data_IF_570136865470
#
_entry.id   IF_570136865470
#
_cell.length_a   1.000
_cell.length_b   1.000
_cell.length_c   1.000
_cell.angle_alpha   90.00
_cell.angle_beta   90.00
_cell.angle_gamma   90.00
#
_symmetry.space_group_name_H-M   'P 1'
#
loop_
_entity.id
_entity.type
_entity.pdbx_description
1 polymer ?
2 non-polymer ?
3 non-polymer ?
4 non-polymer ?
5 non-polymer ?
6 non-polymer ?
7 water ?
#
# COMPACT_ATOMS: atom_id res chain seq x y z
N UNK A 1 2.34 21.17 5.97
CA UNK A 1 3.65 20.98 5.28
C UNK A 1 3.48 20.91 3.78
N UNK A 2 4.56 21.12 3.05
CA UNK A 2 4.53 21.08 1.58
C UNK A 2 4.51 19.66 1.07
N UNK A 3 5.31 18.80 1.68
CA UNK A 3 5.41 17.40 1.29
C UNK A 3 4.75 16.54 2.35
N UNK A 4 3.66 15.90 1.96
CA UNK A 4 2.91 15.06 2.89
C UNK A 4 3.04 13.61 2.49
N UNK A 5 3.27 12.74 3.46
CA UNK A 5 3.36 11.31 3.17
C UNK A 5 2.13 10.63 3.77
N UNK A 6 1.48 9.77 2.99
CA UNK A 6 0.30 9.01 3.42
C UNK A 6 0.56 7.52 3.17
N UNK A 7 0.64 6.74 4.25
CA UNK A 7 0.91 5.31 4.14
C UNK A 7 0.02 4.46 5.04
N UNK A 8 0.17 3.15 4.93
CA UNK A 8 -0.61 2.23 5.73
C UNK A 8 0.05 1.90 7.05
N UNK A 9 -0.69 2.03 8.15
CA UNK A 9 -0.12 1.77 9.47
C UNK A 9 -0.23 0.33 9.95
N UNK A 10 -0.95 -0.50 9.19
CA UNK A 10 -1.16 -1.89 9.58
C UNK A 10 -0.61 -2.86 8.55
N UNK A 11 -1.51 -3.53 7.85
CA UNK A 11 -1.14 -4.51 6.82
C UNK A 11 -1.74 -4.18 5.44
N UNK A 12 -1.79 -2.91 5.09
CA UNK A 12 -2.36 -2.52 3.83
C UNK A 12 -3.89 -2.46 3.87
N UNK A 13 -4.48 -1.85 2.85
CA UNK A 13 -5.95 -1.73 2.75
C UNK A 13 -6.59 -1.00 3.89
N UNK A 14 -5.86 -0.04 4.45
CA UNK A 14 -6.35 0.78 5.54
C UNK A 14 -7.29 1.86 4.97
N UNK A 15 -7.15 2.16 3.67
CA UNK A 15 -7.96 3.16 2.99
C UNK A 15 -7.13 4.29 2.40
N UNK A 16 -5.94 3.96 1.93
CA UNK A 16 -5.02 4.96 1.37
C UNK A 16 -5.51 5.64 0.08
N UNK A 17 -6.05 4.86 -0.87
CA UNK A 17 -6.55 5.42 -2.12
C UNK A 17 -7.55 6.56 -1.97
N UNK A 18 -8.59 6.32 -1.17
CA UNK A 18 -9.59 7.36 -0.93
C UNK A 18 -8.95 8.63 -0.37
N UNK A 19 -8.14 8.47 0.68
CA UNK A 19 -7.51 9.62 1.31
C UNK A 19 -6.58 10.37 0.38
N UNK A 20 -5.81 9.66 -0.42
CA UNK A 20 -4.90 10.32 -1.35
C UNK A 20 -5.74 11.12 -2.35
N UNK A 21 -6.79 10.51 -2.89
CA UNK A 21 -7.69 11.19 -3.84
C UNK A 21 -8.23 12.48 -3.21
N UNK A 22 -8.75 12.35 -2.00
CA UNK A 22 -9.30 13.46 -1.24
C UNK A 22 -8.29 14.58 -1.01
N UNK A 23 -7.13 14.24 -0.43
CA UNK A 23 -6.14 15.27 -0.12
C UNK A 23 -5.36 15.88 -1.28
N UNK A 24 -5.38 15.20 -2.43
CA UNK A 24 -4.67 15.73 -3.58
C UNK A 24 -5.34 16.95 -4.22
N UNK A 25 -6.45 17.39 -3.64
CA UNK A 25 -7.19 18.54 -4.14
C UNK A 25 -6.31 19.78 -4.10
N UNK A 26 -5.31 19.79 -3.23
CA UNK A 26 -4.43 20.94 -3.12
C UNK A 26 -3.03 20.73 -3.66
N UNK A 27 -2.71 19.48 -4.01
CA UNK A 27 -1.38 19.11 -4.49
C UNK A 27 -1.12 19.29 -5.98
N UNK A 28 0.16 19.43 -6.32
CA UNK A 28 0.63 19.53 -7.69
C UNK A 28 1.07 18.14 -8.07
N UNK A 29 1.80 17.49 -7.16
CA UNK A 29 2.33 16.14 -7.37
C UNK A 29 1.87 15.06 -6.39
N UNK A 30 1.80 13.84 -6.89
CA UNK A 30 1.47 12.64 -6.13
C UNK A 30 2.55 11.66 -6.58
N UNK A 31 3.12 10.92 -5.65
CA UNK A 31 4.19 9.98 -5.97
C UNK A 31 4.05 8.62 -5.28
N UNK A 32 4.06 7.55 -6.07
CA UNK A 32 4.04 6.18 -5.56
C UNK A 32 5.55 5.96 -5.49
N UNK A 33 6.06 5.42 -4.38
CA UNK A 33 7.51 5.25 -4.21
C UNK A 33 7.97 3.81 -3.97
N UNK A 34 7.01 2.88 -3.95
CA UNK A 34 7.31 1.45 -3.75
C UNK A 34 6.15 0.55 -4.15
N UNK A 35 6.42 -0.73 -4.21
CA UNK A 35 5.38 -1.68 -4.56
C UNK A 35 5.18 -1.75 -6.06
N UNK A 36 4.08 -2.36 -6.48
CA UNK A 36 3.77 -2.51 -7.89
C UNK A 36 2.29 -2.66 -8.08
N UNK A 37 1.85 -3.65 -8.86
CA UNK A 37 0.42 -3.82 -9.03
C UNK A 37 -0.22 -4.78 -8.02
N UNK A 38 0.56 -5.14 -7.00
CA UNK A 38 0.09 -5.98 -5.89
C UNK A 38 -0.96 -5.14 -5.15
N UNK A 39 -0.69 -3.84 -5.07
CA UNK A 39 -1.62 -2.89 -4.45
C UNK A 39 -2.92 -2.81 -5.24
N UNK A 40 -4.01 -2.52 -4.56
CA UNK A 40 -5.30 -2.41 -5.19
C UNK A 40 -6.14 -1.48 -4.33
N UNK A 41 -6.60 -0.37 -4.91
CA UNK A 41 -7.41 0.58 -4.14
C UNK A 41 -8.73 0.90 -4.83
N UNK A 42 -9.77 1.07 -4.03
CA UNK A 42 -11.08 1.43 -4.56
C UNK A 42 -11.43 2.87 -4.22
N UNK A 43 -11.47 3.72 -5.24
CA UNK A 43 -11.85 5.11 -5.06
C UNK A 43 -13.31 5.24 -5.45
N UNK A 44 -14.03 6.14 -4.79
CA UNK A 44 -15.45 6.35 -5.04
C UNK A 44 -15.83 7.81 -5.01
N UNK A 45 -16.31 8.33 -6.14
CA UNK A 45 -16.75 9.72 -6.23
C UNK A 45 -18.19 9.74 -6.75
N UNK A 46 -19.06 10.37 -5.97
CA UNK A 46 -20.48 10.49 -6.28
C UNK A 46 -21.05 9.14 -6.65
N UNK A 47 -20.49 8.09 -6.04
CA UNK A 47 -20.95 6.75 -6.30
C UNK A 47 -20.21 6.01 -7.40
N UNK A 48 -19.37 6.72 -8.13
CA UNK A 48 -18.62 6.12 -9.22
C UNK A 48 -17.31 5.52 -8.65
N UNK A 49 -17.10 4.23 -8.89
CA UNK A 49 -15.91 3.55 -8.39
C UNK A 49 -14.77 3.50 -9.38
N UNK A 50 -13.55 3.54 -8.87
CA UNK A 50 -12.37 3.42 -9.70
C UNK A 50 -11.39 2.56 -8.89
N UNK A 51 -10.86 1.50 -9.50
CA UNK A 51 -9.90 0.64 -8.82
C UNK A 51 -8.54 0.81 -9.46
N UNK A 52 -7.59 1.27 -8.65
CA UNK A 52 -6.22 1.50 -9.11
C UNK A 52 -5.31 0.45 -8.52
N UNK A 53 -4.17 0.25 -9.16
CA UNK A 53 -3.18 -0.73 -8.69
C UNK A 53 -1.81 -0.07 -8.75
N UNK A 54 -1.30 0.07 -9.96
CA UNK A 54 0.00 0.69 -10.17
C UNK A 54 -0.06 2.20 -10.33
N UNK A 55 -1.21 2.74 -10.73
CA UNK A 55 -1.37 4.18 -10.92
C UNK A 55 -1.72 4.91 -9.63
N UNK A 56 -0.97 5.98 -9.30
CA UNK A 56 -1.17 6.79 -8.09
C UNK A 56 -2.60 7.30 -7.94
N UNK A 57 -3.05 7.36 -6.69
CA UNK A 57 -4.41 7.77 -6.42
C UNK A 57 -4.79 9.23 -6.55
N UNK A 58 -4.23 9.89 -7.56
CA UNK A 58 -4.55 11.28 -7.81
C UNK A 58 -4.73 11.45 -9.32
N UNK A 59 -4.73 10.33 -10.03
CA UNK A 59 -4.86 10.29 -11.48
C UNK A 59 -6.18 10.86 -12.00
N UNK A 60 -7.11 11.13 -11.10
CA UNK A 60 -8.44 11.64 -11.45
C UNK A 60 -8.51 13.16 -11.41
N UNK A 61 -7.41 13.80 -11.10
CA UNK A 61 -7.40 15.26 -10.98
C UNK A 61 -6.38 15.77 -11.95
N UNK A 62 -6.86 16.59 -12.90
CA UNK A 62 -6.03 17.15 -13.95
C UNK A 62 -5.06 18.17 -13.44
N UNK A 63 -5.35 18.71 -12.26
CA UNK A 63 -4.47 19.71 -11.64
C UNK A 63 -3.31 19.06 -10.91
N UNK A 64 -3.25 17.73 -10.94
CA UNK A 64 -2.20 16.99 -10.26
C UNK A 64 -1.44 16.08 -11.23
N UNK A 65 -0.11 16.10 -11.13
CA UNK A 65 0.75 15.23 -11.94
C UNK A 65 1.03 13.98 -11.11
N UNK A 66 0.60 12.82 -11.58
CA UNK A 66 0.84 11.57 -10.86
C UNK A 66 2.21 11.07 -11.27
N UNK A 67 2.96 10.49 -10.32
CA UNK A 67 4.31 10.02 -10.64
C UNK A 67 4.66 8.68 -10.00
N UNK A 68 5.22 7.75 -10.76
CA UNK A 68 5.67 6.49 -10.15
C UNK A 68 7.20 6.57 -10.11
N UNK A 69 7.71 6.77 -8.89
CA UNK A 69 9.14 6.93 -8.67
C UNK A 69 9.89 5.63 -8.81
N UNK A 70 11.21 5.75 -8.89
CA UNK A 70 12.13 4.63 -9.02
C UNK A 70 11.92 3.43 -8.09
N UNK A 71 11.33 3.63 -6.93
CA UNK A 71 11.14 2.52 -6.02
C UNK A 71 10.13 1.47 -6.45
N UNK A 72 9.19 1.88 -7.32
CA UNK A 72 8.13 1.01 -7.79
C UNK A 72 8.60 0.00 -8.84
N UNK A 73 8.17 -1.24 -8.73
CA UNK A 73 8.54 -2.23 -9.74
C UNK A 73 7.41 -2.20 -10.81
N UNK A 74 7.72 -1.66 -11.98
CA UNK A 74 6.74 -1.45 -13.04
C UNK A 74 6.42 -2.56 -14.05
N UNK A 75 5.14 -2.91 -14.13
CA UNK A 75 4.68 -3.92 -15.08
C UNK A 75 4.07 -3.24 -16.30
N UNK A 76 4.71 -3.37 -17.46
CA UNK A 76 4.21 -2.73 -18.69
C UNK A 76 2.77 -3.14 -19.04
N UNK A 77 2.46 -4.42 -18.88
CA UNK A 77 1.11 -4.91 -19.16
C UNK A 77 0.14 -4.24 -18.22
N UNK A 78 0.44 -4.30 -16.93
CA UNK A 78 -0.39 -3.69 -15.89
C UNK A 78 -0.63 -2.22 -16.21
N UNK A 79 0.44 -1.48 -16.47
CA UNK A 79 0.31 -0.07 -16.80
C UNK A 79 -0.65 0.14 -17.99
N UNK A 80 -0.43 -0.61 -19.07
CA UNK A 80 -1.26 -0.53 -20.27
C UNK A 80 -2.71 -0.85 -19.96
N UNK A 81 -2.95 -1.89 -19.16
CA UNK A 81 -4.32 -2.24 -18.79
C UNK A 81 -5.01 -1.14 -17.99
N UNK A 82 -4.27 -0.43 -17.17
CA UNK A 82 -4.84 0.64 -16.37
C UNK A 82 -5.05 1.92 -17.19
N UNK A 83 -4.05 2.31 -17.98
CA UNK A 83 -4.18 3.51 -18.81
C UNK A 83 -5.43 3.39 -19.67
N UNK A 84 -5.60 2.26 -20.35
CA UNK A 84 -6.75 2.05 -21.20
C UNK A 84 -8.09 2.11 -20.45
N UNK A 85 -8.18 1.44 -19.30
CA UNK A 85 -9.41 1.45 -18.51
C UNK A 85 -9.84 2.86 -18.17
N UNK A 86 -8.88 3.70 -17.77
CA UNK A 86 -9.16 5.09 -17.40
C UNK A 86 -9.47 5.97 -18.61
N UNK A 87 -8.70 5.80 -19.67
CA UNK A 87 -8.87 6.55 -20.92
C UNK A 87 -10.27 6.33 -21.48
N UNK A 88 -10.75 5.10 -21.50
CA UNK A 88 -12.11 4.84 -21.95
C UNK A 88 -13.11 5.50 -21.00
N UNK A 89 -12.60 6.12 -19.94
CA UNK A 89 -13.46 6.77 -18.96
C UNK A 89 -13.31 8.26 -18.92
N UNK A 90 -12.50 8.81 -19.83
CA UNK A 90 -12.30 10.25 -19.84
C UNK A 90 -11.09 10.80 -19.09
N UNK A 91 -10.21 9.91 -18.64
CA UNK A 91 -9.02 10.34 -17.94
C UNK A 91 -7.83 10.22 -18.90
N UNK A 92 -7.29 11.34 -19.37
CA UNK A 92 -6.16 11.25 -20.30
C UNK A 92 -4.86 10.89 -19.57
N UNK A 93 -4.80 9.67 -19.04
CA UNK A 93 -3.67 9.14 -18.27
C UNK A 93 -2.30 9.60 -18.78
N UNK A 94 -2.07 9.39 -20.07
CA UNK A 94 -0.80 9.77 -20.71
C UNK A 94 -0.33 11.18 -20.42
N UNK A 95 -1.25 12.13 -20.28
CA UNK A 95 -0.85 13.51 -20.07
C UNK A 95 -0.65 13.99 -18.64
N UNK A 96 -0.99 13.13 -17.67
CA UNK A 96 -0.84 13.48 -16.27
C UNK A 96 0.06 12.53 -15.44
N UNK A 97 0.41 11.37 -16.02
CA UNK A 97 1.25 10.37 -15.35
C UNK A 97 2.67 10.33 -15.87
N UNK A 98 3.63 10.72 -15.04
CA UNK A 98 5.04 10.66 -15.40
C UNK A 98 5.73 9.47 -14.67
N UNK A 99 6.87 9.03 -15.16
CA UNK A 99 7.52 7.90 -14.50
C UNK A 99 9.03 7.94 -14.55
N UNK A 100 9.65 7.24 -13.60
CA UNK A 100 11.11 7.16 -13.49
C UNK A 100 11.72 6.08 -14.35
N UNK A 101 12.76 6.47 -15.07
CA UNK A 101 13.50 5.55 -15.92
C UNK A 101 14.17 4.46 -15.10
N UNK A 102 14.33 4.69 -13.79
CA UNK A 102 14.95 3.73 -12.89
C UNK A 102 14.02 2.62 -12.44
N UNK A 103 12.72 2.80 -12.57
CA UNK A 103 11.80 1.76 -12.14
C UNK A 103 12.18 0.43 -12.79
N UNK A 104 12.26 -0.64 -11.99
CA UNK A 104 12.59 -1.99 -12.47
C UNK A 104 11.36 -2.50 -13.22
N UNK A 105 11.55 -3.34 -14.24
CA UNK A 105 10.42 -3.87 -15.01
C UNK A 105 10.00 -5.25 -14.55
N UNK A 106 8.70 -5.46 -14.42
CA UNK A 106 8.16 -6.76 -14.04
C UNK A 106 7.65 -7.42 -15.32
N UNK A 107 8.36 -8.44 -15.80
CA UNK A 107 7.97 -9.13 -17.03
C UNK A 107 7.40 -10.52 -16.68
N UNK A 108 6.72 -11.15 -17.64
CA UNK A 108 6.08 -12.45 -17.46
C UNK A 108 6.83 -13.49 -16.62
N UNK A 109 8.14 -13.61 -16.86
CA UNK A 109 8.93 -14.61 -16.13
C UNK A 109 8.99 -14.41 -14.61
N UNK A 110 8.81 -13.16 -14.16
CA UNK A 110 8.79 -12.87 -12.74
C UNK A 110 7.52 -13.48 -12.14
N UNK A 111 6.44 -13.50 -12.91
CA UNK A 111 5.17 -14.09 -12.45
C UNK A 111 5.33 -15.61 -12.38
N UNK A 112 6.05 -16.17 -13.35
CA UNK A 112 6.31 -17.61 -13.36
C UNK A 112 7.13 -17.94 -12.10
N UNK A 113 8.21 -17.21 -11.89
CA UNK A 113 9.06 -17.37 -10.72
C UNK A 113 8.24 -17.26 -9.43
N UNK A 114 7.45 -16.20 -9.32
CA UNK A 114 6.59 -15.96 -8.15
C UNK A 114 5.77 -17.22 -7.86
N UNK A 115 5.06 -17.70 -8.88
CA UNK A 115 4.22 -18.87 -8.78
C UNK A 115 4.98 -20.14 -8.44
N UNK A 116 6.02 -20.43 -9.23
CA UNK A 116 6.82 -21.63 -9.01
C UNK A 116 7.34 -21.72 -7.57
N UNK A 117 7.84 -20.60 -7.06
CA UNK A 117 8.36 -20.56 -5.70
C UNK A 117 7.27 -20.73 -4.65
N UNK A 118 6.19 -20.00 -4.83
CA UNK A 118 5.08 -20.07 -3.90
C UNK A 118 4.55 -21.50 -3.77
N UNK A 119 4.62 -22.25 -4.86
CA UNK A 119 4.20 -23.63 -4.87
C UNK A 119 5.28 -24.45 -4.19
N UNK A 120 6.55 -24.09 -4.43
CA UNK A 120 7.68 -24.78 -3.83
C UNK A 120 7.60 -24.69 -2.31
N UNK A 121 7.19 -23.53 -1.80
CA UNK A 121 7.01 -23.32 -0.35
C UNK A 121 5.98 -24.27 0.26
N UNK A 122 5.19 -24.90 -0.59
CA UNK A 122 4.18 -25.83 -0.12
C UNK A 122 3.18 -25.23 0.86
N UNK A 123 3.27 -25.68 2.11
CA UNK A 123 2.36 -25.22 3.15
C UNK A 123 2.76 -23.85 3.71
N UNK A 124 4.05 -23.53 3.66
CA UNK A 124 4.54 -22.27 4.19
C UNK A 124 4.46 -21.10 3.20
N UNK A 125 3.64 -21.26 2.16
CA UNK A 125 3.47 -20.22 1.17
C UNK A 125 3.12 -18.88 1.81
N UNK A 126 3.59 -17.81 1.17
CA UNK A 126 3.37 -16.44 1.61
C UNK A 126 1.98 -15.87 1.34
N UNK A 127 1.26 -16.38 0.34
CA UNK A 127 -0.02 -15.82 0.01
C UNK A 127 0.18 -14.52 -0.77
N UNK A 128 1.20 -14.50 -1.63
CA UNK A 128 1.49 -13.31 -2.44
C UNK A 128 0.37 -13.10 -3.44
N UNK A 129 0.29 -11.89 -4.00
CA UNK A 129 -0.74 -11.54 -5.00
C UNK A 129 -0.46 -12.08 -6.42
N UNK A 130 0.57 -12.90 -6.56
CA UNK A 130 0.93 -13.46 -7.86
C UNK A 130 1.23 -12.44 -8.94
N UNK A 131 1.74 -11.27 -8.55
CA UNK A 131 2.08 -10.23 -9.51
C UNK A 131 3.55 -10.22 -9.89
N UNK A 132 4.33 -11.08 -9.26
CA UNK A 132 5.77 -11.16 -9.55
C UNK A 132 6.60 -10.06 -8.90
N UNK A 133 6.08 -9.47 -7.82
CA UNK A 133 6.78 -8.38 -7.14
C UNK A 133 8.11 -8.83 -6.52
N UNK A 134 8.09 -10.01 -5.89
CA UNK A 134 9.28 -10.55 -5.26
C UNK A 134 10.44 -10.69 -6.22
N UNK A 135 10.28 -11.51 -7.26
CA UNK A 135 11.33 -11.73 -8.28
C UNK A 135 11.83 -10.46 -8.95
N UNK A 136 10.99 -9.44 -9.03
CA UNK A 136 11.39 -8.18 -9.64
C UNK A 136 12.42 -7.47 -8.75
N UNK A 137 12.08 -7.35 -7.47
CA UNK A 137 12.98 -6.72 -6.52
C UNK A 137 14.28 -7.50 -6.40
N UNK A 138 14.17 -8.83 -6.56
CA UNK A 138 15.32 -9.72 -6.50
C UNK A 138 16.26 -9.36 -7.67
N UNK A 139 15.76 -9.39 -8.90
CA UNK A 139 16.57 -9.02 -10.06
C UNK A 139 17.18 -7.64 -9.89
N UNK A 140 16.38 -6.72 -9.38
CA UNK A 140 16.84 -5.36 -9.15
C UNK A 140 18.09 -5.38 -8.29
N UNK A 141 17.92 -5.84 -7.05
CA UNK A 141 19.00 -5.89 -6.08
C UNK A 141 20.24 -6.67 -6.58
N UNK A 142 20.01 -7.72 -7.36
CA UNK A 142 21.12 -8.48 -7.92
C UNK A 142 21.84 -7.68 -9.02
N UNK A 143 21.24 -6.57 -9.43
CA UNK A 143 21.85 -5.73 -10.47
C UNK A 143 21.83 -6.34 -11.85
N UNK A 144 20.88 -7.26 -12.07
CA UNK A 144 20.73 -7.93 -13.35
C UNK A 144 19.37 -7.62 -13.99
N UNK A 145 18.49 -7.00 -13.22
CA UNK A 145 17.17 -6.70 -13.70
C UNK A 145 17.12 -5.59 -14.72
N UNK A 146 16.00 -5.53 -15.42
CA UNK A 146 15.78 -4.52 -16.44
C UNK A 146 15.00 -3.34 -15.87
N UNK A 147 15.39 -2.14 -16.26
CA UNK A 147 14.74 -0.92 -15.80
C UNK A 147 14.15 -0.19 -16.99
N UNK A 148 13.26 0.78 -16.75
CA UNK A 148 12.64 1.54 -17.83
C UNK A 148 13.68 2.12 -18.81
N UNK A 149 14.71 2.79 -18.28
CA UNK A 149 15.75 3.34 -19.13
C UNK A 149 16.44 2.36 -20.08
N UNK A 150 16.26 1.06 -19.88
CA UNK A 150 16.89 0.10 -20.79
C UNK A 150 16.22 0.12 -22.17
N UNK A 151 14.95 0.51 -22.20
CA UNK A 151 14.16 0.61 -23.43
C UNK A 151 14.72 1.77 -24.30
N UNK A 152 15.65 2.55 -23.75
CA UNK A 152 16.22 3.67 -24.48
C UNK A 152 16.93 3.17 -25.72
N UNK A 153 17.46 1.95 -25.66
CA UNK A 153 18.13 1.36 -26.80
C UNK A 153 17.51 0.01 -27.00
N UNK A 154 16.59 -0.06 -27.95
CA UNK A 154 15.88 -1.30 -28.24
C UNK A 154 16.81 -2.50 -28.55
N UNK A 155 17.87 -2.28 -29.32
CA UNK A 155 18.77 -3.38 -29.66
C UNK A 155 19.47 -4.01 -28.47
N UNK A 156 20.09 -3.18 -27.63
CA UNK A 156 20.78 -3.72 -26.47
C UNK A 156 19.81 -4.26 -25.41
N UNK A 157 18.59 -3.72 -25.37
CA UNK A 157 17.59 -4.20 -24.43
C UNK A 157 17.30 -5.67 -24.72
N UNK A 158 16.97 -5.95 -25.99
CA UNK A 158 16.65 -7.28 -26.48
C UNK A 158 17.73 -8.31 -26.12
N UNK A 159 18.99 -7.91 -26.20
CA UNK A 159 20.12 -8.77 -25.85
C UNK A 159 20.10 -9.09 -24.35
N UNK A 160 19.97 -8.03 -23.54
CA UNK A 160 19.92 -8.15 -22.08
C UNK A 160 18.74 -9.02 -21.67
N UNK A 161 17.62 -8.85 -22.37
CA UNK A 161 16.41 -9.62 -22.10
C UNK A 161 16.59 -11.10 -22.44
N UNK A 162 17.30 -11.39 -23.54
CA UNK A 162 17.57 -12.77 -23.98
C UNK A 162 18.35 -13.54 -22.91
N UNK A 163 19.54 -13.04 -22.58
CA UNK A 163 20.35 -13.71 -21.58
C UNK A 163 19.70 -13.81 -20.19
N UNK A 164 18.98 -12.79 -19.76
CA UNK A 164 18.32 -12.87 -18.45
C UNK A 164 17.20 -13.89 -18.47
N UNK A 165 16.38 -13.87 -19.51
CA UNK A 165 15.29 -14.82 -19.63
C UNK A 165 15.93 -16.21 -19.69
N UNK A 166 17.06 -16.31 -20.39
CA UNK A 166 17.81 -17.55 -20.51
C UNK A 166 18.09 -18.06 -19.09
N UNK A 167 18.66 -17.17 -18.28
CA UNK A 167 19.01 -17.42 -16.89
C UNK A 167 17.83 -17.94 -16.10
N UNK A 168 16.73 -17.20 -16.11
CA UNK A 168 15.55 -17.61 -15.36
C UNK A 168 14.89 -18.88 -15.85
N UNK A 169 14.88 -19.10 -17.17
CA UNK A 169 14.25 -20.30 -17.71
C UNK A 169 14.95 -21.59 -17.31
N UNK A 170 16.28 -21.53 -17.20
CA UNK A 170 17.03 -22.69 -16.77
C UNK A 170 16.45 -23.13 -15.43
N UNK A 171 16.24 -22.16 -14.55
CA UNK A 171 15.68 -22.42 -13.23
C UNK A 171 14.22 -22.93 -13.25
N UNK A 172 13.40 -22.32 -14.09
CA UNK A 172 11.99 -22.70 -14.21
C UNK A 172 11.81 -24.14 -14.74
N UNK A 173 12.62 -24.52 -15.72
CA UNK A 173 12.52 -25.84 -16.30
C UNK A 173 13.25 -26.92 -15.50
N UNK A 174 14.56 -26.72 -15.30
CA UNK A 174 15.42 -27.68 -14.62
C UNK A 174 15.17 -27.85 -13.14
N UNK A 175 15.02 -26.75 -12.43
CA UNK A 175 14.82 -26.81 -11.00
C UNK A 175 13.38 -26.98 -10.60
N UNK A 176 12.54 -26.03 -11.01
CA UNK A 176 11.13 -26.09 -10.64
C UNK A 176 10.32 -27.07 -11.48
N UNK A 177 10.87 -27.51 -12.60
CA UNK A 177 10.18 -28.44 -13.49
C UNK A 177 8.87 -27.78 -13.95
N UNK A 178 8.96 -26.49 -14.25
CA UNK A 178 7.80 -25.72 -14.69
C UNK A 178 7.98 -25.28 -16.13
N UNK A 179 6.92 -24.74 -16.72
CA UNK A 179 6.98 -24.24 -18.09
C UNK A 179 7.93 -23.05 -18.20
N UNK A 180 8.69 -23.03 -19.29
CA UNK A 180 9.63 -21.95 -19.57
C UNK A 180 8.85 -20.78 -20.15
N UNK A 181 9.38 -19.57 -20.01
CA UNK A 181 8.74 -18.37 -20.54
C UNK A 181 9.46 -18.03 -21.87
N UNK A 182 8.66 -17.86 -22.93
CA UNK A 182 9.15 -17.57 -24.27
C UNK A 182 9.71 -16.16 -24.46
N UNK A 183 10.99 -16.10 -24.79
CA UNK A 183 11.69 -14.83 -25.01
C UNK A 183 11.04 -13.92 -26.06
N UNK A 184 10.87 -14.47 -27.27
CA UNK A 184 10.30 -13.71 -28.37
C UNK A 184 8.99 -13.02 -28.04
N UNK A 185 8.14 -13.68 -27.23
CA UNK A 185 6.86 -13.08 -26.87
C UNK A 185 6.97 -11.90 -25.90
N UNK A 186 7.80 -12.08 -24.87
CA UNK A 186 8.01 -11.01 -23.87
C UNK A 186 8.60 -9.79 -24.57
N UNK A 187 9.50 -10.04 -25.52
CA UNK A 187 10.15 -9.00 -26.30
C UNK A 187 9.10 -8.26 -27.13
N UNK A 188 8.31 -9.03 -27.88
CA UNK A 188 7.27 -8.43 -28.71
C UNK A 188 6.34 -7.61 -27.84
N UNK A 189 5.72 -8.24 -26.85
CA UNK A 189 4.80 -7.57 -25.93
C UNK A 189 5.34 -6.24 -25.42
N UNK A 190 6.58 -6.27 -24.93
CA UNK A 190 7.23 -5.08 -24.38
C UNK A 190 7.45 -4.02 -25.46
N UNK A 191 8.08 -4.42 -26.57
CA UNK A 191 8.34 -3.51 -27.67
C UNK A 191 7.05 -2.86 -28.17
N UNK A 192 5.93 -3.55 -27.99
CA UNK A 192 4.63 -3.05 -28.40
C UNK A 192 4.27 -1.76 -27.67
N UNK A 193 4.84 -1.58 -26.47
CA UNK A 193 4.54 -0.40 -25.67
C UNK A 193 5.76 0.48 -25.30
N UNK A 194 6.96 0.03 -25.71
CA UNK A 194 8.21 0.75 -25.45
C UNK A 194 8.11 2.28 -25.59
N UNK A 195 7.51 2.72 -26.69
CA UNK A 195 7.40 4.14 -26.94
C UNK A 195 6.44 4.84 -25.99
N UNK A 196 5.37 4.16 -25.57
CA UNK A 196 4.42 4.78 -24.65
C UNK A 196 5.14 4.95 -23.31
N UNK A 197 5.78 3.88 -22.85
CA UNK A 197 6.53 3.90 -21.59
C UNK A 197 7.52 5.05 -21.57
N UNK A 198 8.43 5.06 -22.55
CA UNK A 198 9.45 6.10 -22.63
C UNK A 198 8.92 7.51 -22.72
N UNK A 199 7.76 7.68 -23.35
CA UNK A 199 7.19 9.00 -23.50
C UNK A 199 6.90 9.66 -22.15
N UNK A 200 6.58 8.87 -21.14
CA UNK A 200 6.28 9.43 -19.82
C UNK A 200 7.48 9.62 -18.91
N UNK A 201 8.68 9.36 -19.40
CA UNK A 201 9.86 9.49 -18.55
C UNK A 201 10.26 10.90 -18.17
N UNK A 202 10.52 11.09 -16.88
CA UNK A 202 11.03 12.36 -16.34
C UNK A 202 12.07 12.01 -15.29
N UNK A 203 12.97 12.95 -15.02
CA UNK A 203 14.00 12.78 -14.00
C UNK A 203 13.27 13.19 -12.72
N UNK A 204 12.54 12.25 -12.11
CA UNK A 204 11.75 12.57 -10.93
C UNK A 204 12.47 13.06 -9.68
N UNK A 205 13.69 12.59 -9.42
CA UNK A 205 14.40 13.06 -8.23
C UNK A 205 14.71 14.53 -8.37
N UNK A 206 15.18 14.94 -9.55
CA UNK A 206 15.49 16.36 -9.78
C UNK A 206 14.18 17.17 -9.80
N UNK A 207 13.12 16.56 -10.35
CA UNK A 207 11.79 17.18 -10.41
C UNK A 207 11.37 17.56 -9.00
N UNK A 208 11.29 16.56 -8.13
CA UNK A 208 10.91 16.75 -6.73
C UNK A 208 11.77 17.81 -6.05
N UNK A 209 13.04 17.91 -6.45
CA UNK A 209 13.92 18.91 -5.88
C UNK A 209 13.46 20.31 -6.33
N UNK A 210 13.21 20.46 -7.63
CA UNK A 210 12.75 21.73 -8.16
C UNK A 210 11.41 22.10 -7.52
N UNK A 211 10.51 21.14 -7.44
CA UNK A 211 9.19 21.34 -6.86
C UNK A 211 9.32 21.81 -5.42
N UNK A 212 10.20 21.16 -4.66
CA UNK A 212 10.43 21.51 -3.27
C UNK A 212 10.86 22.95 -3.14
N UNK A 213 11.84 23.33 -3.95
CA UNK A 213 12.36 24.68 -3.90
C UNK A 213 11.30 25.74 -4.19
N UNK A 214 10.36 25.42 -5.08
CA UNK A 214 9.28 26.35 -5.41
C UNK A 214 8.20 26.35 -4.31
N UNK A 215 8.21 25.32 -3.46
CA UNK A 215 7.24 25.23 -2.38
C UNK A 215 5.95 24.57 -2.79
N UNK A 216 5.99 23.78 -3.86
CA UNK A 216 4.80 23.08 -4.33
C UNK A 216 4.39 21.96 -3.38
N UNK A 217 3.09 21.70 -3.29
CA UNK A 217 2.58 20.63 -2.45
C UNK A 217 2.78 19.26 -3.13
N UNK A 218 3.41 18.33 -2.40
CA UNK A 218 3.66 17.00 -2.92
C UNK A 218 3.02 15.98 -1.99
N UNK A 219 2.30 15.01 -2.55
CA UNK A 219 1.74 13.98 -1.70
C UNK A 219 2.35 12.65 -2.10
N UNK A 220 3.01 12.00 -1.14
CA UNK A 220 3.64 10.71 -1.37
C UNK A 220 2.67 9.65 -0.92
N UNK A 221 2.47 8.66 -1.78
CA UNK A 221 1.51 7.59 -1.52
C UNK A 221 2.14 6.22 -1.34
N UNK A 222 1.90 5.63 -0.18
CA UNK A 222 2.44 4.31 0.07
C UNK A 222 1.45 3.22 -0.29
N UNK A 223 1.99 2.06 -0.61
CA UNK A 223 1.19 0.89 -0.95
C UNK A 223 1.36 -0.07 0.24
N UNK A 224 0.62 -1.16 0.26
CA UNK A 224 0.69 -2.13 1.35
C UNK A 224 0.63 -1.44 2.72
N UNK A 225 1.40 -1.91 3.69
CA UNK A 225 1.38 -1.29 5.00
C UNK A 225 2.62 -1.60 5.81
N UNK A 226 2.80 -0.90 6.93
CA UNK A 226 3.95 -1.04 7.82
C UNK A 226 4.36 -2.47 8.22
N UNK A 227 3.41 -3.29 8.69
CA UNK A 227 3.78 -4.63 9.10
C UNK A 227 4.11 -5.59 7.96
N UNK A 228 4.08 -5.06 6.74
CA UNK A 228 4.40 -5.79 5.51
C UNK A 228 5.75 -5.34 4.95
N UNK A 229 6.39 -4.39 5.65
CA UNK A 229 7.71 -3.86 5.29
C UNK A 229 8.72 -5.03 5.27
N UNK A 230 9.58 -5.04 4.26
CA UNK A 230 10.57 -6.10 4.07
C UNK A 230 11.60 -6.22 5.20
N UNK A 231 11.97 -5.09 5.77
CA UNK A 231 12.93 -5.02 6.86
C UNK A 231 12.25 -5.08 8.21
N UNK A 232 11.24 -4.22 8.39
CA UNK A 232 10.55 -4.09 9.65
C UNK A 232 9.25 -4.86 9.89
N UNK A 233 8.84 -5.66 8.91
CA UNK A 233 7.61 -6.43 9.05
C UNK A 233 7.74 -7.85 9.58
N UNK A 234 6.63 -8.56 9.54
CA UNK A 234 6.54 -9.93 10.02
C UNK A 234 7.19 -10.90 9.03
N UNK A 235 8.49 -10.72 8.82
CA UNK A 235 9.30 -11.53 7.90
C UNK A 235 9.14 -13.02 8.19
N UNK A 236 9.01 -13.85 7.13
CA UNK A 236 8.99 -13.55 5.70
C UNK A 236 7.58 -13.29 5.13
N UNK A 237 6.61 -13.11 6.01
CA UNK A 237 5.23 -12.88 5.63
C UNK A 237 5.07 -11.39 5.44
N UNK A 238 5.85 -10.88 4.49
CA UNK A 238 5.91 -9.46 4.16
C UNK A 238 6.00 -9.30 2.65
N UNK A 239 6.12 -8.05 2.20
CA UNK A 239 6.27 -7.77 0.78
C UNK A 239 7.76 -7.48 0.60
N UNK A 240 8.21 -7.32 -0.65
CA UNK A 240 9.63 -7.11 -0.90
C UNK A 240 10.17 -5.70 -0.87
N UNK A 241 9.38 -4.74 -0.39
CA UNK A 241 9.86 -3.36 -0.36
C UNK A 241 9.63 -2.69 0.97
N UNK A 242 10.19 -1.50 1.14
CA UNK A 242 10.01 -0.75 2.37
C UNK A 242 8.71 0.02 2.30
N UNK A 243 7.69 -0.51 2.97
CA UNK A 243 6.38 0.11 3.00
C UNK A 243 6.31 1.27 3.97
N UNK A 244 7.35 1.41 4.81
CA UNK A 244 7.41 2.50 5.77
C UNK A 244 8.02 3.78 5.18
N UNK A 245 7.85 4.86 5.93
CA UNK A 245 8.30 6.19 5.59
C UNK A 245 9.66 6.38 4.94
N UNK A 246 10.63 5.53 5.28
CA UNK A 246 11.95 5.67 4.68
C UNK A 246 11.94 5.29 3.21
N UNK A 247 10.95 4.49 2.80
CA UNK A 247 10.86 4.09 1.42
C UNK A 247 10.61 5.29 0.52
N UNK A 248 10.11 6.38 1.10
CA UNK A 248 9.80 7.61 0.38
C UNK A 248 11.03 8.18 -0.29
N UNK A 249 12.04 8.48 0.50
CA UNK A 249 13.26 9.03 -0.06
C UNK A 249 14.04 8.06 -0.95
N UNK A 250 14.04 6.77 -0.65
CA UNK A 250 14.81 5.84 -1.49
C UNK A 250 14.17 5.66 -2.85
N UNK A 251 12.84 5.51 -2.86
CA UNK A 251 12.12 5.29 -4.09
C UNK A 251 11.47 6.49 -4.76
N UNK A 252 12.05 7.67 -4.57
CA UNK A 252 11.57 8.90 -5.16
C UNK A 252 12.77 9.76 -5.54
N UNK A 253 13.80 9.76 -4.69
CA UNK A 253 14.99 10.56 -4.94
C UNK A 253 14.96 11.86 -4.18
N UNK A 254 13.91 12.07 -3.39
CA UNK A 254 13.80 13.28 -2.59
C UNK A 254 14.60 13.02 -1.32
N UNK A 255 15.23 14.06 -0.78
CA UNK A 255 16.02 13.93 0.45
C UNK A 255 15.18 13.83 1.71
N UNK A 256 15.54 12.91 2.62
CA UNK A 256 14.83 12.67 3.89
C UNK A 256 14.44 13.88 4.73
N UNK A 257 15.28 14.91 4.74
CA UNK A 257 14.98 16.10 5.53
C UNK A 257 13.78 16.89 5.02
N UNK A 258 13.26 16.51 3.85
CA UNK A 258 12.14 17.22 3.24
C UNK A 258 10.77 16.58 3.43
N UNK A 259 10.61 15.77 4.46
CA UNK A 259 9.31 15.18 4.73
C UNK A 259 8.80 16.05 5.87
N UNK A 260 7.66 16.70 5.64
CA UNK A 260 7.14 17.61 6.64
C UNK A 260 6.08 17.02 7.57
N UNK A 261 5.24 16.16 7.03
CA UNK A 261 4.16 15.59 7.80
C UNK A 261 3.91 14.18 7.26
N UNK A 262 3.79 13.22 8.18
CA UNK A 262 3.53 11.85 7.78
C UNK A 262 2.20 11.54 8.42
N UNK A 263 1.25 11.13 7.59
CA UNK A 263 -0.09 10.80 8.01
C UNK A 263 -0.16 9.29 7.84
N UNK A 264 -0.68 8.62 8.86
CA UNK A 264 -0.81 7.18 8.83
C UNK A 264 -2.27 6.86 8.68
N UNK A 265 -2.59 5.93 7.78
CA UNK A 265 -3.98 5.57 7.56
C UNK A 265 -4.25 4.44 8.51
N UNK A 266 -5.20 4.67 9.41
CA UNK A 266 -5.57 3.72 10.44
C UNK A 266 -7.03 3.25 10.30
N UNK A 267 -7.22 1.96 10.03
CA UNK A 267 -8.57 1.42 9.90
C UNK A 267 -9.08 1.04 11.30
N UNK A 268 -10.30 1.45 11.64
CA UNK A 268 -10.91 1.18 12.95
C UNK A 268 -10.79 -0.26 13.51
N UNK A 269 -10.51 -1.22 12.62
CA UNK A 269 -10.30 -2.61 13.00
C UNK A 269 -9.09 -3.03 12.18
N UNK A 270 -8.69 -4.28 12.27
CA UNK A 270 -7.52 -4.72 11.53
C UNK A 270 -7.87 -5.77 10.52
N UNK A 271 -7.09 -5.82 9.44
CA UNK A 271 -7.22 -6.85 8.40
C UNK A 271 -5.82 -7.22 7.93
N UNK A 272 -5.73 -8.39 7.33
CA UNK A 272 -4.48 -8.88 6.82
C UNK A 272 -4.85 -9.85 5.68
N UNK A 273 -4.20 -9.76 4.53
CA UNK A 273 -4.45 -10.68 3.42
C UNK A 273 -3.12 -11.37 3.16
N UNK A 274 -3.15 -12.70 3.15
CA UNK A 274 -1.93 -13.46 2.95
C UNK A 274 -1.63 -14.14 4.28
N UNK A 275 -0.69 -15.07 4.30
CA UNK A 275 -0.35 -15.78 5.54
C UNK A 275 0.39 -14.84 6.51
N UNK A 276 0.55 -15.25 7.77
CA UNK A 276 1.28 -14.43 8.72
C UNK A 276 0.61 -14.12 10.06
N UNK A 277 1.40 -13.64 11.04
CA UNK A 277 1.01 -13.28 12.40
C UNK A 277 -0.12 -12.26 12.42
N UNK A 278 -1.13 -12.51 13.25
CA UNK A 278 -2.26 -11.61 13.39
C UNK A 278 -2.83 -11.85 14.78
N UNK A 279 -2.21 -11.23 15.80
CA UNK A 279 -2.61 -11.32 17.20
C UNK A 279 -4.11 -11.21 17.47
N UNK A 280 -4.68 -10.06 17.15
CA UNK A 280 -6.10 -9.78 17.37
C UNK A 280 -7.07 -10.34 16.34
N UNK A 281 -6.66 -11.35 15.58
CA UNK A 281 -7.54 -11.91 14.58
C UNK A 281 -8.80 -12.48 15.25
N UNK A 282 -9.93 -12.33 14.55
CA UNK A 282 -11.23 -12.81 15.03
C UNK A 282 -11.66 -13.91 14.10
N UNK A 283 -12.29 -14.93 14.64
CA UNK A 283 -12.73 -16.04 13.84
C UNK A 283 -14.21 -16.29 14.09
N UNK A 284 -14.74 -15.59 15.08
CA UNK A 284 -16.13 -15.71 15.48
C UNK A 284 -17.08 -14.91 14.58
N UNK A 285 -18.25 -14.56 15.11
CA UNK A 285 -19.28 -13.79 14.40
C UNK A 285 -18.83 -12.36 14.13
N UNK A 286 -18.18 -11.73 15.12
CA UNK A 286 -17.70 -10.35 14.96
C UNK A 286 -16.70 -10.26 13.81
N UNK A 287 -15.98 -11.35 13.56
CA UNK A 287 -15.03 -11.37 12.45
C UNK A 287 -15.83 -11.37 11.15
N UNK A 288 -16.85 -12.20 11.09
CA UNK A 288 -17.72 -12.26 9.92
C UNK A 288 -18.40 -10.90 9.76
N UNK A 289 -18.90 -10.34 10.85
CA UNK A 289 -19.57 -9.05 10.83
C UNK A 289 -18.69 -8.01 10.15
N UNK A 290 -17.46 -7.88 10.65
CA UNK A 290 -16.50 -6.92 10.13
C UNK A 290 -16.27 -7.11 8.64
N UNK A 291 -15.90 -8.31 8.25
CA UNK A 291 -15.65 -8.60 6.83
C UNK A 291 -16.87 -8.22 5.98
N UNK A 292 -18.03 -8.68 6.42
CA UNK A 292 -19.29 -8.40 5.75
C UNK A 292 -19.55 -6.89 5.63
N UNK A 293 -19.56 -6.22 6.78
CA UNK A 293 -19.83 -4.78 6.85
C UNK A 293 -18.83 -3.85 6.17
N UNK A 294 -17.54 -4.21 6.26
CA UNK A 294 -16.51 -3.40 5.65
C UNK A 294 -16.07 -4.00 4.33
N UNK A 295 -16.95 -4.82 3.74
CA UNK A 295 -16.73 -5.51 2.46
C UNK A 295 -15.27 -5.84 2.25
N UNK A 296 -14.70 -6.57 3.19
CA UNK A 296 -13.29 -6.88 3.12
C UNK A 296 -12.87 -8.00 2.18
N UNK A 297 -12.60 -7.60 0.94
CA UNK A 297 -12.14 -8.51 -0.11
C UNK A 297 -11.04 -7.84 -0.89
N UNK A 298 -9.95 -8.56 -1.10
CA UNK A 298 -8.81 -8.02 -1.81
C UNK A 298 -9.15 -7.33 -3.10
N UNK A 299 -8.72 -6.08 -3.26
CA UNK A 299 -9.00 -5.34 -4.48
C UNK A 299 -8.13 -5.81 -5.64
N UNK A 300 -7.14 -6.65 -5.34
CA UNK A 300 -6.24 -7.14 -6.37
C UNK A 300 -6.43 -8.61 -6.71
N UNK A 301 -6.66 -9.43 -5.69
CA UNK A 301 -6.87 -10.87 -5.91
C UNK A 301 -8.33 -11.25 -5.63
N UNK A 302 -8.99 -10.47 -4.80
CA UNK A 302 -10.36 -10.75 -4.47
C UNK A 302 -10.46 -11.69 -3.30
N UNK A 303 -9.32 -11.99 -2.66
CA UNK A 303 -9.30 -12.89 -1.51
C UNK A 303 -9.98 -12.24 -0.29
N UNK A 304 -10.69 -13.06 0.48
CA UNK A 304 -11.38 -12.62 1.70
C UNK A 304 -10.34 -12.17 2.72
N UNK A 305 -10.49 -10.97 3.25
CA UNK A 305 -9.51 -10.47 4.22
C UNK A 305 -9.75 -10.93 5.65
N UNK A 306 -8.69 -11.43 6.29
CA UNK A 306 -8.72 -11.87 7.68
C UNK A 306 -9.02 -10.61 8.48
N UNK A 307 -10.01 -10.64 9.37
CA UNK A 307 -10.34 -9.47 10.18
C UNK A 307 -10.03 -9.69 11.65
N UNK A 308 -9.89 -8.60 12.41
CA UNK A 308 -9.61 -8.67 13.84
C UNK A 308 -9.75 -7.28 14.45
N UNK A 309 -9.58 -7.14 15.76
CA UNK A 309 -9.70 -5.84 16.42
C UNK A 309 -8.49 -5.01 16.11
N UNK A 310 -8.57 -3.71 16.43
CA UNK A 310 -7.45 -2.81 16.22
C UNK A 310 -6.37 -3.07 17.31
N UNK A 311 -5.13 -3.25 16.84
CA UNK A 311 -4.00 -3.55 17.70
C UNK A 311 -3.18 -2.29 17.97
N UNK A 312 -3.40 -1.64 19.11
CA UNK A 312 -2.62 -0.45 19.44
C UNK A 312 -1.16 -0.76 19.73
N UNK A 313 -0.85 -2.01 20.05
CA UNK A 313 0.55 -2.38 20.29
C UNK A 313 1.29 -2.34 18.94
N UNK A 314 0.65 -2.91 17.91
CA UNK A 314 1.17 -2.96 16.54
C UNK A 314 1.16 -1.55 15.96
N UNK A 315 0.09 -0.80 16.19
CA UNK A 315 0.02 0.56 15.67
C UNK A 315 1.15 1.40 16.24
N UNK A 316 1.49 1.16 17.51
CA UNK A 316 2.59 1.91 18.12
C UNK A 316 3.96 1.62 17.52
N UNK A 317 4.11 0.54 16.77
CA UNK A 317 5.41 0.27 16.14
C UNK A 317 5.40 1.18 14.91
N UNK A 318 4.24 1.21 14.22
CA UNK A 318 4.04 2.03 13.04
C UNK A 318 4.36 3.49 13.36
N UNK A 319 3.84 3.96 14.50
CA UNK A 319 4.08 5.33 14.96
C UNK A 319 5.55 5.68 14.96
N UNK A 320 6.35 4.86 15.65
CA UNK A 320 7.78 5.12 15.70
C UNK A 320 8.52 4.88 14.39
N UNK A 321 8.16 3.80 13.69
CA UNK A 321 8.78 3.50 12.39
C UNK A 321 8.60 4.61 11.34
N UNK A 322 7.41 5.22 11.30
CA UNK A 322 7.14 6.28 10.32
C UNK A 322 7.17 7.71 10.86
N UNK A 323 7.43 7.87 12.15
CA UNK A 323 7.45 9.19 12.76
C UNK A 323 6.13 9.88 12.41
N UNK A 324 5.03 9.16 12.59
CA UNK A 324 3.70 9.69 12.29
C UNK A 324 3.49 11.07 12.90
N UNK A 325 2.80 11.94 12.16
CA UNK A 325 2.45 13.30 12.59
C UNK A 325 0.98 13.28 12.97
N UNK A 326 0.23 12.44 12.28
CA UNK A 326 -1.19 12.33 12.56
C UNK A 326 -1.76 11.08 11.94
N UNK A 327 -3.00 10.79 12.29
CA UNK A 327 -3.71 9.62 11.79
C UNK A 327 -4.94 9.99 10.97
N UNK A 328 -5.40 9.04 10.19
CA UNK A 328 -6.63 9.19 9.47
C UNK A 328 -7.32 7.91 9.87
N UNK A 329 -8.36 8.05 10.68
CA UNK A 329 -9.11 6.89 11.16
C UNK A 329 -10.15 6.57 10.10
N UNK A 330 -10.11 5.35 9.58
CA UNK A 330 -11.03 4.97 8.54
C UNK A 330 -12.01 3.89 8.95
N UNK A 331 -13.12 3.85 8.22
CA UNK A 331 -14.20 2.89 8.41
C UNK A 331 -14.80 2.84 9.82
N UNK A 332 -14.97 4.01 10.44
CA UNK A 332 -15.55 4.11 11.76
C UNK A 332 -16.98 3.57 11.73
N UNK A 333 -17.65 3.90 10.63
CA UNK A 333 -19.03 3.53 10.37
C UNK A 333 -19.25 2.03 10.37
N UNK A 334 -18.22 1.27 10.02
CA UNK A 334 -18.36 -0.20 9.96
C UNK A 334 -18.62 -0.85 11.32
N UNK A 335 -18.21 -0.15 12.37
CA UNK A 335 -18.38 -0.64 13.74
C UNK A 335 -19.75 -0.29 14.29
N UNK A 336 -20.55 0.47 13.53
CA UNK A 336 -21.89 0.88 13.96
C UNK A 336 -22.75 -0.29 14.38
N UNK A 337 -23.20 -0.28 15.63
CA UNK A 337 -24.05 -1.34 16.12
C UNK A 337 -23.41 -2.41 16.99
N UNK A 338 -22.09 -2.46 17.09
CA UNK A 338 -21.47 -3.48 17.94
C UNK A 338 -21.77 -3.15 19.39
N UNK A 339 -22.08 -4.17 20.17
CA UNK A 339 -22.39 -4.00 21.59
C UNK A 339 -21.16 -3.47 22.32
N UNK A 340 -19.98 -3.90 21.89
CA UNK A 340 -18.75 -3.47 22.51
C UNK A 340 -17.59 -3.60 21.53
N UNK A 341 -16.63 -2.70 21.65
CA UNK A 341 -15.45 -2.67 20.80
C UNK A 341 -14.22 -2.91 21.67
N UNK A 342 -13.17 -3.46 21.08
CA UNK A 342 -11.95 -3.73 21.83
C UNK A 342 -10.70 -3.22 21.16
N UNK A 343 -9.76 -2.77 21.99
CA UNK A 343 -8.45 -2.27 21.56
C UNK A 343 -7.40 -3.17 22.19
N UNK A 344 -6.37 -3.52 21.43
CA UNK A 344 -5.32 -4.32 22.04
C UNK A 344 -4.33 -3.36 22.66
N UNK A 345 -4.18 -3.42 23.98
CA UNK A 345 -3.28 -2.52 24.71
C UNK A 345 -1.90 -3.09 25.06
N UNK A 346 -1.77 -4.41 25.05
CA UNK A 346 -0.48 -5.06 25.35
C UNK A 346 -0.48 -6.49 24.88
N UNK A 347 0.70 -7.11 24.97
CA UNK A 347 0.88 -8.51 24.57
C UNK A 347 1.30 -9.37 25.75
N UNK A 348 0.69 -10.53 25.86
CA UNK A 348 1.08 -11.46 26.89
C UNK A 348 2.06 -12.37 26.15
N UNK A 349 3.33 -12.34 26.54
CA UNK A 349 4.34 -13.18 25.92
C UNK A 349 4.23 -14.62 26.43
N UNK A 350 4.59 -15.59 25.58
CA UNK A 350 4.58 -17.04 25.82
C UNK A 350 5.28 -17.48 27.08
N UNK A 351 6.22 -16.67 27.58
CA UNK A 351 6.92 -16.99 28.82
C UNK A 351 6.26 -16.40 30.04
N UNK A 352 5.24 -15.55 29.84
CA UNK A 352 4.54 -14.97 30.97
C UNK A 352 4.55 -13.45 31.04
N UNK A 353 5.59 -12.81 30.52
CA UNK A 353 5.70 -11.36 30.58
C UNK A 353 4.65 -10.63 29.74
N UNK A 354 4.20 -9.49 30.21
CA UNK A 354 3.26 -8.67 29.46
C UNK A 354 4.13 -7.56 28.85
N UNK A 355 3.98 -7.31 27.56
CA UNK A 355 4.79 -6.27 26.92
C UNK A 355 3.91 -5.35 26.07
N UNK A 356 4.44 -4.17 25.71
CA UNK A 356 3.71 -3.24 24.87
C UNK A 356 4.51 -2.89 23.63
N UNK A 357 5.38 -3.81 23.24
CA UNK A 357 6.25 -3.69 22.08
C UNK A 357 5.96 -4.93 21.22
N UNK A 358 6.08 -4.82 19.89
CA UNK A 358 5.80 -5.97 19.03
C UNK A 358 7.10 -6.73 18.80
N UNK A 359 6.98 -8.05 18.51
CA UNK A 359 8.13 -8.94 18.25
C UNK A 359 8.54 -8.59 16.82
N UNK A 360 9.70 -9.01 16.36
CA UNK A 360 10.05 -8.66 14.99
C UNK A 360 9.62 -9.67 13.92
N UNK A 361 10.43 -10.71 13.71
CA UNK A 361 10.14 -11.72 12.71
C UNK A 361 8.89 -12.51 13.05
N UNK A 362 8.24 -13.08 12.03
CA UNK A 362 7.01 -13.83 12.18
C UNK A 362 7.09 -14.93 13.22
N UNK A 363 8.17 -15.70 13.23
CA UNK A 363 8.33 -16.78 14.21
C UNK A 363 8.22 -16.30 15.66
N UNK A 364 8.81 -15.15 15.97
CA UNK A 364 8.72 -14.60 17.32
C UNK A 364 7.30 -14.16 17.74
N UNK A 365 6.33 -14.24 16.84
CA UNK A 365 4.97 -13.86 17.19
C UNK A 365 4.21 -15.11 17.59
N UNK A 366 4.86 -16.26 17.47
CA UNK A 366 4.26 -17.55 17.79
C UNK A 366 3.20 -17.64 18.90
N UNK A 367 3.60 -17.60 20.17
CA UNK A 367 2.60 -17.73 21.22
C UNK A 367 2.02 -16.44 21.76
N UNK A 368 2.28 -15.33 21.10
CA UNK A 368 1.81 -14.02 21.53
C UNK A 368 0.29 -13.85 21.62
N UNK A 369 -0.18 -13.53 22.82
CA UNK A 369 -1.60 -13.35 23.06
C UNK A 369 -1.95 -11.90 23.27
N UNK A 370 -3.09 -11.45 22.70
CA UNK A 370 -3.56 -10.07 22.82
C UNK A 370 -4.31 -9.83 24.14
N UNK A 371 -3.98 -8.72 24.80
CA UNK A 371 -4.62 -8.28 26.05
C UNK A 371 -5.42 -7.04 25.62
N UNK A 372 -6.74 -7.05 25.79
CA UNK A 372 -7.58 -5.95 25.32
C UNK A 372 -8.22 -5.09 26.40
N UNK A 373 -8.66 -3.92 25.96
CA UNK A 373 -9.42 -2.98 26.79
C UNK A 373 -10.78 -3.05 26.10
N UNK A 374 -11.83 -3.26 26.87
CA UNK A 374 -13.14 -3.36 26.27
C UNK A 374 -13.91 -2.09 26.55
N UNK A 375 -14.42 -1.48 25.47
CA UNK A 375 -15.17 -0.24 25.54
C UNK A 375 -16.57 -0.44 24.97
N UNK A 376 -17.52 0.38 25.40
CA UNK A 376 -18.88 0.20 24.86
C UNK A 376 -19.02 0.73 23.42
N UNK A 377 -19.81 0.02 22.62
CA UNK A 377 -20.05 0.44 21.25
C UNK A 377 -21.11 1.53 21.14
N UNK A 378 -21.73 1.64 19.95
CA UNK A 378 -22.77 2.63 19.65
C UNK A 378 -23.68 2.10 18.55
N UNK A 379 -24.99 2.29 18.72
CA UNK A 379 -25.99 1.81 17.77
C UNK A 379 -26.31 2.80 16.65
N UNK A 380 -26.04 4.07 16.91
CA UNK A 380 -26.30 5.14 15.97
C UNK A 380 -25.46 4.96 14.71
N UNK A 381 -25.98 5.50 13.60
CA UNK A 381 -25.29 5.42 12.32
C UNK A 381 -24.34 6.62 12.18
N UNK A 382 -23.07 6.33 11.91
CA UNK A 382 -22.09 7.38 11.73
C UNK A 382 -21.79 7.50 10.24
N UNK A 383 -22.22 6.51 9.47
CA UNK A 383 -21.99 6.51 8.03
C UNK A 383 -22.39 7.85 7.40
N UNK A 384 -21.45 8.45 6.66
CA UNK A 384 -21.73 9.71 6.00
C UNK A 384 -21.50 10.94 6.85
N UNK A 385 -21.37 10.74 8.16
CA UNK A 385 -21.15 11.87 9.05
C UNK A 385 -19.86 12.59 8.64
N UNK A 386 -20.02 13.89 8.39
CA UNK A 386 -18.96 14.78 7.95
C UNK A 386 -18.56 15.75 9.06
N UNK A 387 -19.06 15.49 10.26
CA UNK A 387 -18.74 16.34 11.41
C UNK A 387 -18.90 15.56 12.72
N UNK A 388 -17.95 15.76 13.63
CA UNK A 388 -17.93 15.09 14.95
C UNK A 388 -19.22 15.23 15.75
N UNK A 389 -19.95 16.32 15.52
CA UNK A 389 -21.19 16.53 16.23
C UNK A 389 -22.18 15.40 15.92
N UNK A 390 -22.01 14.78 14.76
CA UNK A 390 -22.90 13.70 14.39
C UNK A 390 -22.40 12.39 14.94
N UNK A 391 -21.22 12.42 15.54
CA UNK A 391 -20.62 11.22 16.13
C UNK A 391 -21.10 11.00 17.57
N UNK A 392 -21.52 9.76 17.90
CA UNK A 392 -21.99 9.44 19.25
C UNK A 392 -20.83 9.46 20.26
N UNK A 393 -21.16 9.61 21.54
CA UNK A 393 -20.16 9.68 22.60
C UNK A 393 -19.23 8.47 22.71
N UNK A 394 -19.75 7.29 22.42
CA UNK A 394 -18.95 6.08 22.45
C UNK A 394 -17.87 6.23 21.39
N UNK A 395 -18.30 6.53 20.16
CA UNK A 395 -17.41 6.74 19.01
C UNK A 395 -16.32 7.76 19.34
N UNK A 396 -16.71 8.90 19.91
CA UNK A 396 -15.75 9.92 20.31
C UNK A 396 -14.78 9.37 21.37
N UNK A 397 -15.28 8.52 22.26
CA UNK A 397 -14.41 7.93 23.29
C UNK A 397 -13.38 7.01 22.65
N UNK A 398 -13.84 6.15 21.75
CA UNK A 398 -12.96 5.22 21.02
C UNK A 398 -11.82 6.01 20.39
N UNK A 399 -12.21 7.03 19.62
CA UNK A 399 -11.26 7.92 18.96
C UNK A 399 -10.27 8.46 20.00
N UNK A 400 -10.80 9.08 21.04
CA UNK A 400 -10.02 9.67 22.12
C UNK A 400 -9.08 8.64 22.78
N UNK A 401 -9.59 7.44 23.04
CA UNK A 401 -8.77 6.41 23.67
C UNK A 401 -7.57 6.01 22.79
N UNK A 402 -7.79 5.96 21.47
CA UNK A 402 -6.74 5.62 20.50
C UNK A 402 -5.62 6.67 20.53
N UNK A 403 -6.03 7.94 20.61
CA UNK A 403 -5.07 9.02 20.70
C UNK A 403 -4.28 8.82 21.99
N UNK A 404 -4.98 8.56 23.10
CA UNK A 404 -4.30 8.32 24.38
C UNK A 404 -3.31 7.16 24.34
N UNK A 405 -3.73 6.04 23.75
CA UNK A 405 -2.88 4.87 23.60
C UNK A 405 -1.67 5.05 22.69
N UNK A 406 -1.85 5.78 21.58
CA UNK A 406 -0.77 6.02 20.61
C UNK A 406 0.03 7.31 20.85
N UNK A 407 -0.63 8.36 21.33
CA UNK A 407 0.04 9.64 21.54
C UNK A 407 0.09 10.44 20.25
N UNK A 408 -0.63 9.96 19.24
CA UNK A 408 -0.73 10.60 17.93
C UNK A 408 -2.20 10.95 17.68
N UNK A 409 -2.47 12.20 17.26
CA UNK A 409 -3.84 12.66 16.97
C UNK A 409 -4.46 12.18 15.65
N UNK A 410 -5.79 12.09 15.68
CA UNK A 410 -6.60 11.67 14.55
C UNK A 410 -7.09 12.95 13.89
N UNK A 411 -6.32 13.41 12.91
CA UNK A 411 -6.59 14.63 12.18
C UNK A 411 -7.68 14.48 11.14
N UNK A 412 -7.92 13.25 10.68
CA UNK A 412 -8.96 13.00 9.68
C UNK A 412 -9.80 11.78 10.06
N UNK A 413 -11.11 11.89 9.93
CA UNK A 413 -11.98 10.75 10.23
C UNK A 413 -12.80 10.42 8.99
N UNK A 414 -12.80 9.14 8.60
CA UNK A 414 -13.53 8.69 7.44
C UNK A 414 -14.74 7.85 7.86
N UNK A 415 -15.93 8.26 7.41
CA UNK A 415 -17.19 7.59 7.74
C UNK A 415 -17.91 6.92 6.55
N UNK A 416 -17.21 6.73 5.43
CA UNK A 416 -17.80 6.09 4.28
C UNK A 416 -16.80 6.05 3.15
N UNK A 417 -17.05 5.23 2.11
CA UNK A 417 -16.14 5.13 0.96
C UNK A 417 -16.04 6.35 0.04
N UNK A 418 -17.16 7.03 -0.19
CA UNK A 418 -17.17 8.19 -1.09
C UNK A 418 -16.22 9.25 -0.60
N UNK A 419 -15.64 9.96 -1.56
CA UNK A 419 -14.69 11.04 -1.32
C UNK A 419 -15.11 12.03 -0.22
N UNK A 420 -16.37 12.44 -0.21
CA UNK A 420 -16.81 13.43 0.77
C UNK A 420 -17.35 12.93 2.10
N UNK A 421 -17.49 11.61 2.25
CA UNK A 421 -17.95 11.02 3.52
C UNK A 421 -16.70 10.96 4.44
N UNK A 422 -16.17 12.16 4.71
CA UNK A 422 -14.96 12.30 5.49
C UNK A 422 -15.01 13.58 6.33
N UNK A 423 -14.25 13.58 7.42
CA UNK A 423 -14.16 14.67 8.37
C UNK A 423 -12.69 15.10 8.43
N UNK A 424 -12.37 16.32 8.02
CA UNK A 424 -10.97 16.76 8.11
C UNK A 424 -10.88 17.74 9.27
N UNK A 425 -10.23 17.32 10.35
CA UNK A 425 -10.11 18.16 11.52
C UNK A 425 -8.87 19.01 11.37
N UNK A 426 -7.85 18.42 10.77
CA UNK A 426 -6.61 19.14 10.51
C UNK A 426 -6.09 18.67 9.14
N UNK A 427 -5.93 19.61 8.20
CA UNK A 427 -5.42 19.28 6.87
C UNK A 427 -3.90 19.29 6.93
N UNK A 428 -3.26 18.16 6.58
CA UNK A 428 -1.81 17.95 6.57
C UNK A 428 -0.98 19.03 5.89
N UNK A 429 -1.50 19.54 4.76
CA UNK A 429 -0.83 20.57 3.97
C UNK A 429 -0.63 21.89 4.68
N UNK A 430 -1.63 22.35 5.41
CA UNK A 430 -1.46 23.61 6.11
C UNK A 430 -1.15 23.37 7.59
N UNK A 431 -1.10 22.08 7.96
CA UNK A 431 -0.82 21.65 9.33
C UNK A 431 0.64 21.30 9.60
#
# INVERSE_FOLDING_TARGET
>A
GNNVVVLGTQWGDEGKGKIVDLLTERAKYVVRYQGGHNAGHTLVINGEKTVLHLIPSGILRENVTSIIGNGVVLSPAALMKEMKELEDRGIPVRERLLLSEACPLILDYHVALDNAREKARGAKAIGTTGRGIGPAYEDKVARRGLRVGDLFDKETFAEKLKEVMEYHNFQLVNYYKAEAVDYQKVLDDTMAVADILTSMVVDVSDLLDQARQRGDFVMFEGAQGTLLDIDHGTYPYVTSSNTTAGGVATGSGLGPRYVDYVLGILKAYSTRVGAGPFPTELFDETGEFLCKQGNEFGATTGRRRRTGWLDTVAVRRAVQLNSLSGFCLTKLDVLDGLKEVKLCVAYRMPDGREVTTTPLAADDWKGVEPIYETMPGWSESTFGVKDRSGLPQAALNYIKRIEELTGVPIDIISTGPDRTETMILRDPFDA
#
